data_IF_117318578368
#
_entry.id   IF_117318578368
#
_cell.length_a   1.000
_cell.length_b   1.000
_cell.length_c   1.000
_cell.angle_alpha   90.00
_cell.angle_beta   90.00
_cell.angle_gamma   90.00
#
_symmetry.space_group_name_H-M   'P 1'
#
loop_
_entity.id
_entity.type
_entity.pdbx_description
1 polymer ?
#
# COMPACT_ATOMS: atom_id res chain seq x y z
N UNK A 1 11.87 -22.66 16.50
CA UNK A 1 11.54 -22.54 14.93
C UNK A 1 10.31 -22.02 14.59
N UNK A 2 9.60 -21.78 13.10
CA UNK A 2 8.40 -21.52 13.45
C UNK A 2 7.40 -22.67 12.73
N UNK A 3 6.21 -22.52 13.41
CA UNK A 3 5.49 -23.84 13.03
C UNK A 3 4.93 -23.84 11.59
N UNK A 4 4.93 -22.83 10.79
CA UNK A 4 5.06 -22.51 9.53
C UNK A 4 6.22 -23.75 8.72
N UNK A 5 7.58 -23.35 9.20
CA UNK A 5 8.11 -24.36 8.65
C UNK A 5 8.13 -25.97 9.39
N UNK A 6 7.43 -26.15 10.22
CA UNK A 6 7.53 -27.33 10.92
C UNK A 6 6.43 -27.97 9.29
N UNK A 7 5.59 -27.09 8.65
CA UNK A 7 4.83 -27.79 7.36
C UNK A 7 5.34 -28.10 6.45
N UNK A 8 6.80 -27.45 6.16
CA UNK A 8 7.39 -27.77 4.85
C UNK A 8 7.35 -29.44 4.60
N UNK A 9 8.24 -30.10 4.91
CA UNK A 9 8.32 -31.59 4.44
C UNK A 9 6.42 -31.85 4.20
N UNK A 10 5.37 -32.02 4.40
CA UNK A 10 4.44 -31.89 4.17
C UNK A 10 3.69 -31.13 2.86
N UNK A 11 4.42 -30.30 3.14
CA UNK A 11 3.88 -29.10 1.57
C UNK A 11 4.31 -29.57 0.46
N UNK A 12 6.08 -29.61 0.84
CA UNK A 12 7.20 -30.64 -0.19
C UNK A 12 6.40 -32.08 -0.70
N UNK A 13 6.03 -32.72 0.21
CA UNK A 13 5.21 -33.63 -0.18
C UNK A 13 3.96 -34.23 -0.93
N UNK A 14 3.06 -33.22 -0.87
CA UNK A 14 1.82 -32.52 -1.71
C UNK A 14 2.49 -31.52 -3.07
N UNK A 15 3.25 -31.29 -2.96
CA UNK A 15 4.07 -30.94 -4.36
C UNK A 15 4.51 -32.03 -5.18
N UNK A 16 5.29 -32.64 -4.37
CA UNK A 16 5.68 -34.02 -5.39
C UNK A 16 4.32 -34.92 -6.02
N UNK A 17 3.38 -34.83 -5.27
CA UNK A 17 2.04 -35.43 -5.74
C UNK A 17 1.74 -34.77 -7.11
N UNK A 18 1.09 -33.64 -7.00
CA UNK A 18 0.44 -32.58 -7.83
C UNK A 18 1.90 -32.36 -9.33
N UNK A 19 2.33 -32.54 -9.07
CA UNK A 19 3.60 -32.23 -10.20
C UNK A 19 3.88 -33.71 -11.16
N UNK A 20 3.25 -34.89 -10.73
CA UNK A 20 3.01 -36.06 -11.51
C UNK A 20 2.00 -35.44 -12.49
N UNK A 21 0.92 -34.54 -12.37
CA UNK A 21 -0.02 -34.40 -12.70
C UNK A 21 0.10 -33.11 -14.06
N UNK A 22 1.07 -32.46 -13.82
CA UNK A 22 1.22 -31.18 -14.53
C UNK A 22 2.70 -30.39 -14.51
N UNK A 23 3.00 -29.82 -15.60
CA UNK A 23 4.39 -29.08 -15.85
C UNK A 23 4.98 -28.07 -14.72
N UNK A 24 4.08 -27.30 -14.06
CA UNK A 24 4.20 -26.38 -13.26
C UNK A 24 3.28 -26.71 -12.12
N UNK A 25 3.86 -26.50 -10.83
CA UNK A 25 3.01 -26.23 -9.76
C UNK A 25 3.54 -25.70 -8.64
N UNK A 26 3.36 -24.64 -7.82
CA UNK A 26 3.70 -23.93 -6.63
C UNK A 26 2.57 -24.03 -5.21
N UNK A 27 2.90 -23.76 -4.11
CA UNK A 27 2.48 -23.17 -3.14
C UNK A 27 3.06 -22.20 -2.34
N UNK A 28 2.09 -21.85 -1.77
CA UNK A 28 1.99 -20.21 -0.72
C UNK A 28 1.57 -20.73 0.67
N UNK A 29 2.27 -20.91 1.66
CA UNK A 29 1.81 -21.28 2.90
C UNK A 29 2.07 -19.69 3.47
N UNK A 30 0.80 -19.55 4.16
CA UNK A 30 1.01 -18.65 5.11
C UNK A 30 0.61 -18.37 6.72
N UNK A 31 1.48 -17.76 7.34
CA UNK A 31 0.48 -17.61 8.83
C UNK A 31 0.66 -16.08 9.08
N UNK A 32 -0.55 -15.71 9.36
CA UNK A 32 -0.35 -14.24 10.08
C UNK A 32 -0.55 -14.23 11.26
N UNK A 33 -0.81 -13.36 12.26
CA UNK A 33 -0.78 -13.14 13.37
C UNK A 33 -0.66 -11.78 13.70
N UNK A 34 -1.65 -11.12 14.74
CA UNK A 34 -1.65 -9.85 14.97
C UNK A 34 -2.53 -9.15 15.85
N UNK A 35 -2.48 -7.96 16.71
CA UNK A 35 -3.05 -7.36 17.80
C UNK A 35 -3.12 -6.03 17.32
N UNK A 36 -3.99 -5.29 18.23
CA UNK A 36 -4.52 -3.93 18.30
C UNK A 36 -5.26 -3.62 19.32
N UNK A 37 -4.89 -2.32 20.11
CA UNK A 37 -5.51 -1.50 21.27
C UNK A 37 -5.91 -0.60 20.16
N UNK A 38 -7.38 -0.48 20.81
CA UNK A 38 -8.02 0.45 20.12
C UNK A 38 -8.67 1.61 21.35
N UNK A 39 -8.52 3.12 21.50
CA UNK A 39 -9.14 3.74 22.61
C UNK A 39 -10.17 5.06 21.97
N UNK A 40 -10.83 5.04 22.89
CA UNK A 40 -11.96 6.22 22.43
C UNK A 40 -12.40 6.94 24.17
N UNK A 41 -13.31 7.64 23.75
CA UNK A 41 -13.97 8.39 25.34
C UNK A 41 -14.35 7.29 25.91
N UNK A 42 -14.69 6.39 25.52
CA UNK A 42 -16.26 5.46 25.65
C UNK A 42 -15.61 3.76 26.45
N UNK A 43 -14.18 3.84 25.63
CA UNK A 43 -13.77 2.29 25.28
C UNK A 43 -12.31 2.26 25.59
N UNK A 44 -11.66 1.09 26.15
CA UNK A 44 -10.41 0.44 25.65
C UNK A 44 -10.37 -0.77 25.47
N UNK A 45 -10.36 -1.30 23.90
CA UNK A 45 -10.72 -2.48 22.95
C UNK A 45 -9.67 -2.99 22.79
N UNK A 46 -8.78 -3.91 23.52
CA UNK A 46 -7.64 -4.98 23.11
C UNK A 46 -8.70 -5.73 22.00
N UNK A 47 -8.11 -6.09 21.14
CA UNK A 47 -7.86 -7.18 20.17
C UNK A 47 -6.78 -8.41 19.94
N UNK A 48 -6.72 -9.37 19.88
CA UNK A 48 -6.11 -10.50 19.49
C UNK A 48 -6.45 -10.38 18.02
N UNK A 49 -5.89 -10.87 16.87
CA UNK A 49 -6.79 -11.38 15.45
C UNK A 49 -6.85 -12.48 15.33
N UNK A 50 -7.44 -13.63 15.29
CA UNK A 50 -7.61 -14.99 15.03
C UNK A 50 -6.00 -14.83 13.88
N UNK A 51 -4.92 -16.13 14.77
CA UNK A 51 -4.27 -16.81 13.64
C UNK A 51 -4.94 -17.32 12.41
N UNK A 52 -4.75 -16.58 11.41
CA UNK A 52 -4.52 -16.94 9.99
C UNK A 52 -3.33 -18.09 9.70
N UNK A 53 -3.62 -19.24 9.42
CA UNK A 53 -2.87 -19.94 8.68
C UNK A 53 -3.63 -20.81 7.81
N UNK A 54 -2.55 -21.49 6.14
CA UNK A 54 -3.14 -22.15 5.53
C UNK A 54 -2.49 -21.82 4.22
N UNK A 55 -2.74 -22.60 3.19
CA UNK A 55 -1.65 -22.60 2.07
C UNK A 55 -2.44 -22.28 0.80
N UNK A 56 -2.24 -21.75 -0.22
CA UNK A 56 -2.47 -22.03 -1.48
C UNK A 56 -1.57 -22.75 -1.85
N UNK A 57 -2.71 -23.31 -3.42
CA UNK A 57 -1.93 -24.45 -4.65
C UNK A 57 -2.54 -24.04 -5.49
N UNK A 58 -1.20 -23.81 -6.26
CA UNK A 58 -1.33 -23.23 -7.72
C UNK A 58 -0.73 -24.09 -8.80
N UNK A 59 -1.21 -24.80 -9.43
CA UNK A 59 -1.27 -25.84 -10.62
C UNK A 59 -1.29 -25.04 -11.95
N UNK A 60 -0.38 -25.61 -12.89
CA UNK A 60 -1.22 -24.84 -14.17
C UNK A 60 -1.33 -25.89 -15.19
N UNK A 61 -2.68 -25.81 -15.68
CA UNK A 61 -3.01 -26.38 -16.52
C UNK A 61 -3.73 -26.53 -18.08
N UNK A 62 -2.41 -26.41 -18.47
CA UNK A 62 -2.13 -26.36 -19.90
C UNK A 62 -2.40 -24.50 -20.46
N UNK A 63 -3.31 -23.96 -20.41
CA UNK A 63 -3.29 -22.86 -20.28
C UNK A 63 -4.21 -22.00 -19.58
N UNK A 64 -4.46 -22.07 -18.12
CA UNK A 64 -5.14 -21.17 -16.99
C UNK A 64 -4.34 -22.29 -15.83
N UNK A 65 -4.48 -20.96 -14.55
CA UNK A 65 -4.08 -21.68 -13.46
C UNK A 65 -4.95 -22.51 -12.93
N UNK A 66 -5.49 -23.42 -11.96
CA UNK A 66 -6.04 -24.39 -11.67
C UNK A 66 -5.53 -23.92 -10.24
N UNK A 67 -6.39 -23.52 -9.24
CA UNK A 67 -6.12 -23.23 -7.80
C UNK A 67 -6.92 -23.82 -6.69
N UNK A 68 -6.45 -24.39 -5.56
CA UNK A 68 -7.08 -25.02 -4.51
C UNK A 68 -6.65 -24.07 -3.15
N UNK A 69 -7.08 -24.20 -2.40
CA UNK A 69 -6.51 -23.47 -0.86
C UNK A 69 -6.88 -25.00 0.10
N UNK A 70 -5.43 -24.65 1.59
CA UNK A 70 -6.18 -25.52 3.10
C UNK A 70 -5.78 -24.65 3.69
N UNK A 71 -7.29 -24.57 4.26
CA UNK A 71 -7.28 -23.84 5.67
C UNK A 71 -6.67 -24.83 7.32
N UNK A 72 -5.54 -24.04 6.69
CA UNK A 72 -4.51 -24.72 8.10
C UNK A 72 -3.37 -25.78 7.79
N UNK A 73 -2.26 -26.33 8.13
CA UNK A 73 -1.19 -26.83 8.03
C UNK A 73 -1.17 -28.33 8.46
N UNK A 74 -1.91 -28.80 8.85
CA UNK A 74 -1.84 -30.27 9.00
C UNK A 74 -1.85 -30.94 8.19
N UNK A 75 -1.51 -32.16 8.09
CA UNK A 75 -1.54 -33.10 6.75
C UNK A 75 -3.06 -33.56 6.15
N UNK A 76 -4.11 -33.49 6.27
CA UNK A 76 -4.90 -34.15 6.00
C UNK A 76 -5.72 -32.67 5.46
N UNK A 77 -6.24 -31.67 5.67
CA UNK A 77 -6.31 -30.42 5.25
C UNK A 77 -5.44 -29.99 3.91
N UNK A 78 -3.93 -30.00 3.85
CA UNK A 78 -2.89 -30.61 2.87
C UNK A 78 -3.40 -31.42 1.72
N UNK A 79 -3.21 -32.53 1.80
CA UNK A 79 -4.17 -33.56 1.41
C UNK A 79 -4.94 -33.32 0.82
N UNK A 80 -6.20 -32.95 1.15
CA UNK A 80 -7.13 -32.42 0.57
C UNK A 80 -7.24 -31.17 -0.47
N UNK A 81 -6.38 -30.37 -0.18
CA UNK A 81 -6.14 -29.21 -1.13
C UNK A 81 -5.54 -29.75 -2.22
N UNK A 82 -4.70 -30.47 -2.18
CA UNK A 82 -3.73 -31.03 -3.29
C UNK A 82 -4.73 -32.85 -4.40
N UNK A 83 -5.10 -33.17 -3.55
CA UNK A 83 -6.66 -33.88 -4.15
C UNK A 83 -7.83 -32.84 -4.79
N UNK A 84 -7.99 -31.82 -4.56
CA UNK A 84 -8.74 -30.81 -4.78
C UNK A 84 -8.24 -30.41 -6.61
N UNK A 85 -7.02 -30.38 -5.94
CA UNK A 85 -6.32 -29.57 -7.00
C UNK A 85 -6.13 -30.69 -8.33
N UNK A 86 -5.82 -31.51 -7.74
CA UNK A 86 -4.97 -32.78 -9.11
C UNK A 86 -6.70 -33.09 -9.80
N UNK A 87 -7.76 -33.00 -8.78
CA UNK A 87 -8.89 -33.30 -9.23
C UNK A 87 -9.38 -32.33 -10.49
N UNK A 88 -9.12 -30.76 -10.46
CA UNK A 88 -9.21 -29.76 -11.70
C UNK A 88 -8.13 -30.18 -12.59
N UNK A 89 -6.74 -30.71 -12.58
CA UNK A 89 -6.29 -30.79 -13.76
C UNK A 89 -6.92 -31.89 -14.81
N UNK A 90 -7.87 -31.56 -15.37
CA UNK A 90 -8.51 -32.71 -16.33
C UNK A 90 -7.24 -34.01 -17.17
N UNK A 91 -7.73 -34.82 -17.32
CA UNK A 91 -6.75 -35.45 -18.36
C UNK A 91 -6.48 -34.87 -19.85
N UNK A 92 -5.08 -34.48 -19.93
CA UNK A 92 -4.75 -34.07 -20.75
C UNK A 92 -4.68 -32.21 -20.59
N UNK A 93 -4.37 -31.52 -19.55
CA UNK A 93 -3.25 -30.78 -18.93
C UNK A 93 -2.22 -30.64 -19.81
N UNK A 94 -1.91 -29.80 -20.49
CA UNK A 94 -1.25 -30.03 -21.74
C UNK A 94 0.32 -30.17 -21.01
N UNK A 95 1.14 -30.59 -22.43
CA UNK A 95 2.45 -30.37 -21.92
C UNK A 95 3.26 -29.19 -21.68
N UNK A 96 2.56 -28.50 -22.09
CA UNK A 96 3.15 -26.95 -22.33
C UNK A 96 3.70 -26.26 -20.81
N UNK A 97 4.74 -25.73 -20.54
CA UNK A 97 4.69 -24.95 -18.78
C UNK A 97 4.22 -23.56 -19.53
N UNK A 98 3.62 -22.92 -18.33
CA UNK A 98 3.04 -21.52 -17.78
C UNK A 98 3.84 -20.59 -18.30
N UNK A 99 3.48 -19.55 -19.24
CA UNK A 99 4.45 -18.37 -19.35
C UNK A 99 5.00 -17.79 -18.45
N UNK A 100 6.54 -17.91 -19.15
CA UNK A 100 7.70 -17.36 -17.96
C UNK A 100 8.63 -18.13 -17.64
N UNK A 101 9.93 -17.83 -17.05
CA UNK A 101 10.47 -18.84 -16.38
C UNK A 101 10.19 -18.54 -14.88
N UNK A 102 10.11 -20.46 -14.47
CA UNK A 102 10.06 -20.33 -13.02
C UNK A 102 10.55 -20.00 -12.17
N UNK A 103 10.55 -19.40 -11.21
CA UNK A 103 11.55 -18.50 -9.50
C UNK A 103 12.33 -20.05 -9.64
N UNK A 104 13.64 -19.84 -9.36
CA UNK A 104 14.44 -21.21 -8.80
C UNK A 104 15.00 -21.07 -7.51
N UNK A 105 16.13 -21.91 -6.77
CA UNK A 105 16.93 -21.68 -5.82
C UNK A 105 16.16 -21.21 -4.59
N UNK A 106 17.18 -21.00 -3.70
CA UNK A 106 16.87 -20.73 -1.90
C UNK A 106 17.08 -19.18 -1.10
N UNK A 107 15.86 -18.62 -0.69
CA UNK A 107 16.11 -17.41 0.12
C UNK A 107 15.30 -17.76 1.12
N UNK A 108 16.02 -16.69 2.07
CA UNK A 108 15.00 -16.20 3.58
C UNK A 108 15.06 -15.12 4.04
N UNK A 109 14.61 -14.40 4.30
CA UNK A 109 14.43 -12.92 4.94
C UNK A 109 13.60 -12.69 5.98
N UNK A 110 13.88 -12.36 6.91
CA UNK A 110 13.30 -11.50 7.82
C UNK A 110 13.13 -10.17 8.40
N UNK A 111 11.83 -9.42 9.19
CA UNK A 111 12.11 -8.44 9.68
C UNK A 111 13.07 -8.74 11.13
N UNK A 112 14.00 -7.62 11.16
CA UNK A 112 15.21 -8.10 12.51
C UNK A 112 14.87 -6.24 12.95
N UNK A 113 13.53 -6.29 13.65
CA UNK A 113 13.64 -4.66 14.29
C UNK A 113 14.37 -4.43 15.85
N UNK A 114 15.19 -3.46 15.53
CA UNK A 114 16.39 -3.14 16.75
C UNK A 114 15.04 -3.04 18.04
N UNK A 115 13.93 -3.25 17.97
CA UNK A 115 12.94 -2.85 19.40
C UNK A 115 11.79 -3.64 18.71
N UNK A 116 11.88 -4.91 19.19
CA UNK A 116 10.20 -5.69 18.98
C UNK A 116 9.05 -5.51 19.47
N UNK A 117 7.78 -5.59 18.85
CA UNK A 117 6.48 -5.06 18.69
C UNK A 117 6.50 -6.04 20.34
N UNK A 118 6.69 -7.36 20.20
CA UNK A 118 6.27 -8.89 20.86
C UNK A 118 7.13 -8.55 22.24
N UNK A 119 7.96 -7.55 22.72
CA UNK A 119 7.98 -7.02 24.02
C UNK A 119 7.86 -6.26 24.73
N UNK A 120 6.87 -5.33 24.38
CA UNK A 120 5.99 -4.46 25.07
C UNK A 120 4.53 -5.66 25.46
N UNK A 121 3.81 -5.73 26.53
CA UNK A 121 2.99 -6.27 26.94
C UNK A 121 1.53 -5.40 26.59
N UNK A 122 0.22 -6.03 26.48
CA UNK A 122 -0.65 -5.33 25.67
C UNK A 122 -1.09 -4.77 26.84
N UNK A 123 -0.71 -4.51 28.32
CA UNK A 123 -0.99 -3.54 29.02
C UNK A 123 -0.15 -1.97 28.82
N UNK A 124 1.07 -2.34 28.37
CA UNK A 124 2.38 -1.13 27.75
C UNK A 124 1.74 -0.40 27.30
N UNK A 125 0.89 -1.34 25.60
CA UNK A 125 -0.23 -0.85 24.25
C UNK A 125 -1.03 -0.02 24.99
N UNK A 126 -1.77 -0.44 25.57
CA UNK A 126 -2.86 0.33 26.44
C UNK A 126 -2.30 1.78 26.90
N UNK A 127 -1.41 1.66 28.19
CA UNK A 127 -1.07 2.83 28.33
C UNK A 127 -0.43 3.86 27.55
N UNK A 128 0.63 3.67 26.24
CA UNK A 128 0.71 4.30 25.39
C UNK A 128 -0.01 4.97 24.22
N UNK A 129 -1.28 4.25 24.78
CA UNK A 129 -2.15 4.55 23.66
C UNK A 129 -3.14 6.12 25.00
N UNK A 130 -3.24 5.49 26.12
CA UNK A 130 -3.48 6.64 26.82
C UNK A 130 -2.69 8.07 27.34
N UNK A 131 -1.62 7.37 27.48
CA UNK A 131 -0.82 9.01 26.90
C UNK A 131 -1.03 9.50 25.50
N UNK A 132 -1.24 9.33 24.69
CA UNK A 132 -1.42 9.72 23.37
C UNK A 132 -3.37 10.09 23.37
N UNK A 133 -3.72 9.63 23.92
CA UNK A 133 -5.15 10.16 24.30
C UNK A 133 -5.38 11.43 25.08
N UNK A 134 -4.46 11.39 25.87
CA UNK A 134 -4.38 12.24 26.98
C UNK A 134 -4.15 13.48 26.41
N UNK A 135 -2.47 13.40 25.82
CA UNK A 135 -2.01 14.68 25.35
C UNK A 135 -2.90 15.48 23.88
N UNK A 136 -4.22 14.65 23.54
CA UNK A 136 -4.95 15.20 22.41
C UNK A 136 -5.81 15.72 23.14
N UNK A 137 -6.98 15.05 23.97
CA UNK A 137 -7.53 15.98 24.73
C UNK A 137 -7.31 17.17 25.87
N UNK A 138 -6.05 17.33 25.65
CA UNK A 138 -5.96 18.92 26.60
C UNK A 138 -6.00 20.11 25.95
N UNK A 139 -5.72 19.69 24.68
CA UNK A 139 -6.00 21.04 23.90
C UNK A 139 -7.83 20.86 23.63
N UNK A 140 -7.39 22.65 24.15
CA UNK A 140 -9.60 23.09 24.65
C UNK A 140 -10.39 23.15 23.46
N UNK A 141 -11.60 22.37 23.41
CA UNK A 141 -12.11 22.14 22.27
C UNK A 141 -11.72 20.82 21.56
N UNK A 142 -11.42 19.77 21.81
CA UNK A 142 -11.10 18.46 21.50
C UNK A 142 -11.61 17.26 22.53
N UNK A 143 -13.05 17.96 22.89
CA UNK A 143 -13.29 16.39 24.43
C UNK A 143 -13.07 14.53 24.23
N UNK A 144 -12.52 14.47 22.63
CA UNK A 144 -12.29 13.35 22.05
C UNK A 144 -11.37 12.88 21.11
N UNK A 145 -10.61 11.68 21.13
CA UNK A 145 -9.78 11.10 20.53
C UNK A 145 -9.88 10.07 20.05
N UNK A 146 -9.67 9.63 18.75
CA UNK A 146 -9.48 7.83 19.00
C UNK A 146 -7.96 7.71 18.76
N UNK A 147 -7.31 6.82 19.27
CA UNK A 147 -6.52 5.92 18.80
C UNK A 147 -6.02 4.59 18.57
N UNK A 148 -5.32 4.38 17.90
CA UNK A 148 -5.29 2.74 17.23
C UNK A 148 -3.70 2.79 17.05
N UNK A 149 -3.35 1.51 18.02
CA UNK A 149 -2.05 1.04 17.77
C UNK A 149 -1.88 -0.57 17.29
N UNK A 150 -1.63 -1.24 16.31
CA UNK A 150 -1.70 -2.66 15.94
C UNK A 150 -0.06 -3.49 15.32
N UNK A 151 -0.35 -4.55 15.32
CA UNK A 151 1.21 -5.34 15.12
C UNK A 151 0.52 -6.44 14.46
N UNK A 152 1.37 -6.22 13.34
CA UNK A 152 0.84 -7.44 12.47
C UNK A 152 2.53 -8.23 11.96
N UNK A 153 2.19 -9.46 12.49
CA UNK A 153 3.41 -10.03 11.46
C UNK A 153 2.46 -11.24 10.24
N UNK A 154 3.59 -11.53 9.28
CA UNK A 154 2.92 -11.94 8.39
C UNK A 154 4.31 -12.92 7.81
N UNK A 155 4.15 -14.37 7.73
CA UNK A 155 5.02 -15.10 7.69
C UNK A 155 4.47 -16.04 6.53
N UNK A 156 5.34 -16.09 4.89
CA UNK A 156 5.24 -16.76 4.03
C UNK A 156 6.18 -17.87 3.93
N UNK A 157 6.11 -19.32 3.27
CA UNK A 157 6.93 -19.99 2.73
C UNK A 157 6.13 -20.31 1.25
N UNK A 158 7.09 -19.76 0.14
CA UNK A 158 6.66 -20.18 -0.94
C UNK A 158 7.66 -21.58 -1.48
N UNK A 159 7.39 -22.20 -2.56
CA UNK A 159 7.14 -23.73 -2.60
C UNK A 159 7.42 -23.81 -4.78
N UNK A 160 8.04 -24.31 -5.07
CA UNK A 160 7.81 -24.62 -6.55
C UNK A 160 8.39 -26.07 -7.16
N UNK A 161 7.39 -26.68 -8.00
CA UNK A 161 8.49 -27.25 -9.05
C UNK A 161 9.79 -27.64 -9.35
N UNK A 162 10.29 -26.04 -9.53
CA UNK A 162 11.27 -25.63 -10.43
C UNK A 162 12.22 -25.63 -8.94
N UNK A 163 12.29 -26.25 -7.65
CA UNK A 163 13.11 -26.57 -6.88
C UNK A 163 13.21 -25.09 -6.03
N UNK A 164 12.51 -24.06 -6.50
CA UNK A 164 12.66 -22.46 -5.28
C UNK A 164 12.13 -23.29 -3.96
N UNK A 165 12.98 -22.33 -3.07
CA UNK A 165 12.13 -22.44 -1.68
C UNK A 165 12.28 -20.59 -1.19
N UNK A 166 11.43 -19.37 -0.70
CA UNK A 166 11.20 -18.74 -0.58
C UNK A 166 10.76 -18.71 1.25
N UNK A 167 11.35 -18.21 1.72
CA UNK A 167 10.71 -17.82 3.54
C UNK A 167 10.56 -16.32 3.66
N UNK A 168 9.71 -15.52 4.09
CA UNK A 168 9.50 -14.24 4.53
C UNK A 168 8.98 -14.60 5.73
N UNK A 169 9.34 -13.28 6.80
CA UNK A 169 8.70 -12.94 7.64
C UNK A 169 8.57 -11.48 8.17
N UNK A 170 7.49 -10.67 7.51
CA UNK A 170 7.15 -9.40 7.87
C UNK A 170 6.79 -8.69 8.83
N UNK A 171 7.55 -8.13 9.63
CA UNK A 171 6.59 -7.84 10.83
C UNK A 171 6.20 -5.91 10.50
N UNK A 172 4.81 -5.48 10.95
CA UNK A 172 4.74 -4.17 10.62
C UNK A 172 3.79 -3.37 11.88
N UNK A 173 4.21 -2.36 11.99
CA UNK A 173 3.32 -1.65 13.62
C UNK A 173 2.92 -0.22 12.54
N UNK A 174 1.62 -0.24 13.22
CA UNK A 174 0.70 1.03 12.61
C UNK A 174 0.06 1.32 13.89
N UNK A 175 0.09 3.01 13.65
CA UNK A 175 -0.17 4.07 15.14
C UNK A 175 -0.91 4.86 14.11
N UNK A 176 -2.17 5.37 14.85
CA UNK A 176 -3.22 6.65 14.41
C UNK A 176 -3.47 6.92 16.19
N UNK A 177 -3.72 8.60 15.81
CA UNK A 177 -4.23 9.89 17.03
C UNK A 177 -5.06 10.46 15.94
N UNK A 178 -6.57 10.43 16.07
CA UNK A 178 -7.41 10.87 15.50
C UNK A 178 -8.09 11.84 16.12
N UNK A 179 -7.91 13.30 16.95
CA UNK A 179 -8.10 14.03 17.40
C UNK A 179 -9.48 14.63 16.81
N UNK A 180 -11.07 14.79 17.50
CA UNK A 180 -12.21 15.06 17.23
C UNK A 180 -12.57 16.32 18.09
N UNK A 181 -12.75 17.77 17.25
CA UNK A 181 -12.79 18.85 17.78
C UNK A 181 -14.48 19.17 17.74
N UNK A 182 -15.10 19.49 18.58
CA UNK A 182 -16.61 19.95 18.68
C UNK A 182 -16.94 21.27 19.51
N UNK A 183 -17.29 22.24 18.58
CA UNK A 183 -18.06 23.12 19.00
C UNK A 183 -19.00 23.95 18.61
N UNK A 184 -20.53 24.37 18.67
CA UNK A 184 -21.81 24.77 18.60
C UNK A 184 -22.28 24.08 17.55
N UNK A 185 -22.17 22.78 17.75
CA UNK A 185 -22.48 21.36 17.06
C UNK A 185 -21.98 21.01 15.88
N UNK A 186 -20.42 21.82 15.21
CA UNK A 186 -19.89 21.35 14.60
C UNK A 186 -18.56 20.23 15.18
N UNK A 187 -18.30 19.33 14.18
CA UNK A 187 -17.63 18.50 14.67
C UNK A 187 -16.45 18.62 13.37
N UNK A 188 -15.00 18.39 14.02
CA UNK A 188 -14.26 18.15 12.90
C UNK A 188 -12.73 17.37 13.56
N UNK A 189 -12.37 16.88 12.63
CA UNK A 189 -11.08 16.04 13.03
C UNK A 189 -9.79 16.08 12.04
N UNK A 190 -8.60 16.18 12.82
CA UNK A 190 -7.29 15.74 12.03
C UNK A 190 -6.82 14.22 12.38
N UNK A 191 -5.71 13.85 12.06
CA UNK A 191 -5.10 12.22 12.19
C UNK A 191 -3.32 12.51 11.99
N UNK A 192 -2.89 12.08 12.87
CA UNK A 192 -1.76 11.65 12.75
C UNK A 192 -1.60 9.89 12.84
N UNK A 193 -1.14 9.27 11.48
CA UNK A 193 -0.44 8.45 11.21
C UNK A 193 0.82 7.95 10.60
N UNK A 194 0.97 6.89 11.48
CA UNK A 194 2.30 6.19 10.99
C UNK A 194 2.12 4.67 10.79
N UNK A 195 2.81 4.17 10.13
CA UNK A 195 3.12 2.87 9.98
C UNK A 195 3.98 2.75 9.38
N UNK A 196 4.91 1.29 9.34
CA UNK A 196 6.31 0.76 8.54
C UNK A 196 6.25 -0.52 9.11
N UNK A 197 7.49 -1.29 7.90
CA UNK A 197 7.93 -2.25 8.06
C UNK A 197 9.09 -1.77 9.65
N UNK A 198 8.93 -2.77 10.89
CA UNK A 198 9.55 -2.66 12.07
C UNK A 198 9.32 -3.52 13.43
N UNK A 199 9.62 -2.41 14.37
CA UNK A 199 8.94 -2.99 15.69
C UNK A 199 8.49 -1.66 16.74
N UNK A 200 9.01 -1.30 17.85
CA UNK A 200 8.25 -0.07 18.56
C UNK A 200 9.19 1.05 18.42
N UNK A 201 9.62 1.38 17.58
CA UNK A 201 10.77 2.14 17.13
C UNK A 201 9.81 3.59 16.13
N UNK A 202 9.13 2.87 15.29
CA UNK A 202 7.96 3.15 14.65
C UNK A 202 7.37 4.32 14.78
N UNK A 203 6.65 3.86 16.41
CA UNK A 203 5.60 4.79 17.62
C UNK A 203 6.90 5.75 18.23
N UNK A 204 7.70 6.27 17.90
CA UNK A 204 8.91 7.13 18.34
C UNK A 204 8.47 8.82 17.59
N UNK A 205 7.83 7.96 16.27
CA UNK A 205 7.54 9.56 15.43
C UNK A 205 6.22 10.26 16.34
N UNK A 206 5.32 9.70 17.19
CA UNK A 206 3.93 9.65 17.89
C UNK A 206 4.33 10.00 19.04
N UNK A 207 4.94 11.62 19.02
CA UNK A 207 5.36 13.03 19.71
C UNK A 207 4.32 13.50 20.20
N UNK A 208 4.12 13.56 21.57
CA UNK A 208 3.42 14.86 22.36
C UNK A 208 3.18 15.97 21.27
N UNK A 209 4.16 16.82 21.54
CA UNK A 209 4.30 18.16 20.18
C UNK A 209 3.57 17.42 18.54
N UNK A 210 3.87 16.82 17.82
CA UNK A 210 2.84 15.89 16.91
C UNK A 210 1.34 16.00 17.40
N UNK A 211 0.67 15.44 18.50
CA UNK A 211 -0.31 15.38 18.43
C UNK A 211 -1.12 16.61 19.00
N UNK A 212 -0.46 17.30 20.11
CA UNK A 212 -0.82 18.79 20.20
C UNK A 212 -1.05 19.28 18.80
N UNK A 213 -0.06 19.34 17.86
CA UNK A 213 -0.29 19.92 16.22
C UNK A 213 -1.37 19.19 15.47
N UNK A 214 -1.59 17.84 15.91
CA UNK A 214 -2.74 17.75 14.92
C UNK A 214 -4.81 17.56 15.60
N UNK A 215 -3.95 17.63 17.00
CA UNK A 215 -5.51 18.37 17.81
C UNK A 215 -5.94 19.79 17.81
N UNK A 216 -4.92 20.80 17.82
CA UNK A 216 -5.00 21.94 17.05
C UNK A 216 -5.14 22.56 15.95
N UNK A 217 -5.03 21.55 14.75
CA UNK A 217 -5.59 21.38 13.51
C UNK A 217 -6.77 21.03 13.36
N UNK A 218 -7.13 20.09 14.01
CA UNK A 218 -8.67 19.73 13.97
C UNK A 218 -9.60 20.76 14.75
N UNK A 219 -9.32 21.32 16.00
CA UNK A 219 -9.66 22.58 15.99
C UNK A 219 -10.17 23.98 15.04
N UNK A 220 -9.21 23.86 14.53
CA UNK A 220 -8.54 25.16 13.81
C UNK A 220 -9.68 24.85 12.93
N UNK A 221 -9.80 23.77 12.24
CA UNK A 221 -10.86 23.36 10.63
C UNK A 221 -12.50 23.71 11.23
N UNK A 222 -12.98 23.63 12.71
CA UNK A 222 -14.35 24.13 12.70
C UNK A 222 -14.22 25.85 12.44
N UNK A 223 -13.45 26.60 12.01
CA UNK A 223 -13.33 27.99 11.36
C UNK A 223 -12.72 27.79 10.14
N UNK A 224 -12.62 26.81 9.45
CA UNK A 224 -12.39 26.85 8.26
C UNK A 224 -13.26 27.09 7.20
N UNK A 225 -12.86 27.89 5.80
CA UNK A 225 -13.66 28.19 5.18
C UNK A 225 -14.04 27.33 3.56
N UNK A 226 -15.12 27.21 3.22
CA UNK A 226 -15.23 26.49 1.97
C UNK A 226 -13.99 26.66 1.01
N UNK A 227 -13.50 25.71 0.23
CA UNK A 227 -12.60 25.22 -0.63
C UNK A 227 -13.08 26.45 -2.10
N UNK A 228 -12.19 26.67 -2.52
CA UNK A 228 -12.18 27.22 -3.88
C UNK A 228 -13.06 25.92 -4.97
N UNK A 229 -13.44 26.31 -6.18
CA UNK A 229 -14.29 25.44 -6.90
C UNK A 229 -13.42 25.82 -8.33
N UNK A 230 -13.40 24.69 -9.62
CA UNK A 230 -13.21 25.31 -10.81
C UNK A 230 -11.59 24.53 -10.62
N UNK A 231 -11.09 24.56 -11.96
CA UNK A 231 -9.51 24.19 -12.51
C UNK A 231 -8.40 25.41 -11.77
N UNK A 232 -7.59 25.00 -11.31
CA UNK A 232 -6.90 26.12 -10.24
C UNK A 232 -5.36 25.45 -10.36
N UNK A 233 -4.34 26.37 -9.85
CA UNK A 233 -2.97 25.65 -9.03
C UNK A 233 -3.23 24.92 -8.51
N UNK A 234 -2.34 23.66 -7.85
CA UNK A 234 -3.11 23.04 -6.72
C UNK A 234 -1.30 22.53 -6.22
N UNK A 235 -1.10 22.53 -5.27
CA UNK A 235 0.27 22.14 -4.39
C UNK A 235 -0.20 21.05 -3.77
N UNK A 236 0.18 19.94 -4.14
CA UNK A 236 -0.35 18.43 -2.62
C UNK A 236 0.86 18.52 -1.70
N UNK A 237 0.32 18.38 -1.25
CA UNK A 237 1.51 17.30 0.22
C UNK A 237 1.86 16.58 -0.18
N UNK A 238 2.91 15.59 0.75
CA UNK A 238 3.89 14.30 0.49
C UNK A 238 2.30 13.60 0.36
N UNK A 239 1.44 13.23 1.42
CA UNK A 239 0.43 12.49 1.43
C UNK A 239 -0.54 12.65 0.53
N UNK A 240 -1.07 13.72 0.22
CA UNK A 240 -1.39 13.86 -1.10
C UNK A 240 -0.63 13.46 -2.83
N UNK A 241 0.45 13.78 -2.65
CA UNK A 241 1.19 13.26 -3.64
C UNK A 241 1.47 11.84 -4.12
N UNK A 242 1.55 11.39 -2.94
CA UNK A 242 1.59 9.98 -2.79
C UNK A 242 0.41 9.17 -3.14
N UNK A 243 -0.68 9.42 -2.61
CA UNK A 243 -2.25 8.80 -3.16
C UNK A 243 -2.53 9.27 -4.66
N UNK A 244 -2.01 10.69 -4.82
CA UNK A 244 -2.12 10.89 -6.54
C UNK A 244 -0.95 9.63 -7.20
N UNK A 245 0.41 9.66 -6.99
CA UNK A 245 1.02 8.17 -7.58
C UNK A 245 0.12 7.09 -7.81
N UNK A 246 0.15 6.35 -6.16
CA UNK A 246 -0.70 5.49 -6.17
C UNK A 246 -1.86 5.13 -7.19
N UNK A 247 -2.71 5.97 -7.19
CA UNK A 247 -4.30 6.09 -7.95
C UNK A 247 -4.51 6.58 -8.93
N UNK A 248 -3.28 6.80 -9.55
CA UNK A 248 -3.42 7.92 -11.02
C UNK A 248 -2.43 7.49 -11.65
N UNK A 249 -1.30 6.59 -11.08
CA UNK A 249 -0.94 5.86 -12.43
C UNK A 249 -0.71 4.20 -11.99
N UNK A 250 -0.13 4.24 -10.42
CA UNK A 250 -0.12 2.82 -10.20
C UNK A 250 -0.88 1.66 -10.62
N UNK A 251 -2.32 1.82 -10.46
CA UNK A 251 -3.56 0.89 -10.80
C UNK A 251 -3.30 0.91 -12.19
N UNK A 252 -3.00 1.77 -13.57
CA UNK A 252 -2.95 2.00 -14.31
C UNK A 252 -2.13 1.02 -14.95
N UNK A 253 -1.07 0.75 -14.07
CA UNK A 253 0.50 0.15 -14.22
C UNK A 253 0.68 -1.86 -14.25
N UNK A 254 -0.50 -2.07 -13.15
CA UNK A 254 -0.94 -3.14 -13.32
C UNK A 254 -0.70 -4.07 -14.60
N UNK A 255 0.18 -4.76 -14.68
CA UNK A 255 0.35 -5.31 -15.80
C UNK A 255 -1.27 -6.51 -16.73
N UNK A 256 -1.44 -7.29 -15.83
CA UNK A 256 -2.78 -7.74 -15.68
C UNK A 256 -4.20 -6.70 -16.12
N UNK A 257 -4.25 -5.83 -16.23
CA UNK A 257 -4.90 -5.02 -16.92
C UNK A 257 -4.62 -4.54 -18.18
N UNK A 258 -3.30 -4.49 -18.69
CA UNK A 258 -2.60 -4.33 -19.81
C UNK A 258 -3.63 -5.58 -20.77
N UNK A 259 -2.98 -7.40 -19.82
CA UNK A 259 -3.54 -8.25 -21.17
C UNK A 259 -4.89 -8.37 -21.13
N UNK A 260 -5.89 -7.46 -20.17
CA UNK A 260 -6.83 -7.91 -20.41
C UNK A 260 -7.44 -6.55 -21.30
N UNK A 261 -6.86 -5.49 -21.88
CA UNK A 261 -6.88 -4.03 -22.89
C UNK A 261 -7.85 -3.42 -21.48
N UNK A 262 -7.51 -3.20 -20.29
CA UNK A 262 -8.46 -2.88 -19.37
C UNK A 262 -7.25 -1.32 -18.71
N UNK A 263 -6.62 -1.10 -19.42
CA UNK A 263 -5.58 0.06 -19.34
C UNK A 263 -5.79 1.24 -20.01
N UNK A 264 -6.02 2.72 -19.93
CA UNK A 264 -5.84 3.53 -21.20
C UNK A 264 -3.97 3.64 -20.63
N UNK A 265 -3.39 3.53 -20.30
CA UNK A 265 -1.89 3.37 -20.06
C UNK A 265 -1.10 2.93 -21.48
N UNK A 266 -2.42 1.44 -21.74
CA UNK A 266 -1.40 0.37 -22.50
C UNK A 266 -1.05 1.25 -23.87
N UNK A 267 -1.95 2.08 -24.76
CA UNK A 267 -1.13 2.91 -26.26
C UNK A 267 -0.07 3.37 -25.99
N UNK A 268 0.26 4.30 -24.93
CA UNK A 268 1.02 5.31 -24.37
C UNK A 268 2.76 5.05 -23.70
N UNK A 269 2.90 3.66 -23.55
CA UNK A 269 3.83 3.07 -23.12
C UNK A 269 5.17 3.39 -23.90
N UNK A 270 6.02 4.16 -23.16
CA UNK A 270 7.39 4.60 -23.70
C UNK A 270 7.22 5.89 -24.11
N UNK A 271 6.42 6.62 -23.94
CA UNK A 271 5.90 8.11 -24.26
C UNK A 271 5.96 9.44 -23.35
N UNK A 272 5.85 10.31 -23.33
CA UNK A 272 6.49 11.14 -22.04
C UNK A 272 5.30 11.89 -21.94
N UNK A 273 4.94 11.71 -20.60
CA UNK A 273 3.41 11.76 -19.86
C UNK A 273 4.17 12.89 -18.73
N UNK A 274 4.97 13.34 -18.32
CA UNK A 274 5.25 14.50 -17.48
C UNK A 274 6.34 15.38 -17.80
N UNK A 275 6.64 16.56 -16.95
CA UNK A 275 8.07 17.06 -17.27
C UNK A 275 9.51 15.75 -16.91
N UNK A 276 10.70 16.26 -17.20
CA UNK A 276 11.88 15.47 -17.82
C UNK A 276 12.24 15.69 -16.01
N UNK A 277 11.93 16.11 -15.34
CA UNK A 277 12.44 15.83 -14.01
C UNK A 277 11.43 14.78 -12.91
N UNK A 278 9.82 14.64 -13.51
CA UNK A 278 9.25 13.98 -12.91
C UNK A 278 9.88 12.23 -13.16
N UNK A 279 9.91 11.64 -11.79
CA UNK A 279 10.04 9.99 -11.78
C UNK A 279 9.16 9.74 -10.74
N UNK A 280 8.47 8.40 -11.19
CA UNK A 280 7.36 7.78 -10.49
C UNK A 280 8.11 6.30 -10.31
N UNK A 281 8.09 5.88 -9.04
CA UNK A 281 8.69 4.12 -8.77
C UNK A 281 7.49 3.60 -7.83
N UNK A 282 7.48 1.95 -8.16
CA UNK A 282 6.81 1.34 -7.17
C UNK A 282 8.18 0.48 -6.67
N UNK A 283 8.25 0.18 -4.99
CA UNK A 283 9.76 -0.10 -4.16
C UNK A 283 9.19 -0.93 -3.68
N UNK A 284 9.50 -2.00 -3.92
CA UNK A 284 8.60 -3.49 -2.82
C UNK A 284 9.82 -3.81 -1.57
N UNK A 285 11.02 -3.39 -2.06
CA UNK A 285 12.12 -3.09 -1.14
C UNK A 285 13.03 -1.82 -0.54
N UNK A 286 11.81 -0.80 -0.40
CA UNK A 286 12.17 0.36 0.21
C UNK A 286 12.20 0.20 1.78
N UNK A 287 13.42 0.38 2.27
CA UNK A 287 13.91 0.30 3.96
C UNK A 287 12.49 0.74 4.48
N UNK A 288 11.49 0.17 5.82
CA UNK A 288 10.69 0.38 6.27
C UNK A 288 9.54 0.69 5.45
N UNK A 289 9.34 0.47 4.36
CA UNK A 289 8.30 1.11 3.80
C UNK A 289 7.27 -0.16 4.06
N UNK A 290 5.49 0.49 4.34
CA UNK A 290 4.64 -0.24 4.69
C UNK A 290 4.02 -1.37 3.41
N UNK A 291 4.31 -1.25 2.62
CA UNK A 291 3.98 -2.06 2.03
C UNK A 291 5.05 -3.35 1.35
N UNK A 292 6.28 -2.71 1.76
CA UNK A 292 6.81 -3.89 1.23
C UNK A 292 7.18 -5.11 1.77
N UNK A 293 7.88 -6.09 0.52
CA UNK A 293 8.14 -7.60 1.41
C UNK A 293 9.18 -7.89 0.45
N UNK A 294 10.18 -8.85 1.02
CA UNK A 294 10.75 -9.89 0.58
C UNK A 294 10.90 -10.51 -0.95
N UNK A 295 9.81 -11.00 -0.81
CA UNK A 295 9.32 -12.21 -2.19
C UNK A 295 7.83 -11.78 -2.72
N UNK A 296 7.69 -11.86 -3.68
CA UNK A 296 6.45 -11.92 -4.02
C UNK A 296 5.68 -13.30 -4.42
N UNK A 297 4.07 -13.96 -4.13
CA UNK A 297 3.56 -15.14 -4.17
C UNK A 297 3.66 -16.04 -4.99
N UNK A 298 4.68 -15.46 -6.27
CA UNK A 298 5.72 -15.86 -7.29
C UNK A 298 6.70 -16.26 -6.79
N UNK A 299 7.44 -16.00 -5.79
CA UNK A 299 8.45 -16.07 -5.41
C UNK A 299 9.70 -14.99 -6.16
N UNK A 300 9.37 -14.42 -6.91
CA UNK A 300 10.10 -12.94 -8.00
C UNK A 300 10.25 -12.46 -6.68
N UNK A 301 12.05 -11.67 -6.46
CA UNK A 301 12.40 -10.56 -5.18
C UNK A 301 11.42 -9.68 -5.53
N UNK A 302 11.37 -9.21 -4.73
CA UNK A 302 10.70 -7.53 -4.39
C UNK A 302 12.07 -6.11 -4.84
N UNK A 303 11.55 -5.67 -5.89
CA UNK A 303 12.90 -4.48 -6.37
C UNK A 303 11.87 -3.33 -6.62
N UNK A 304 12.68 -2.39 -6.46
CA UNK A 304 12.38 -0.85 -7.22
C UNK A 304 11.86 -0.91 -8.42
N UNK A 305 10.42 -0.78 -9.06
CA UNK A 305 10.63 -0.61 -10.30
C UNK A 305 9.88 0.79 -10.91
N UNK A 306 11.08 1.30 -11.92
CA UNK A 306 10.58 2.45 -12.60
C UNK A 306 9.40 2.33 -13.08
N UNK A 307 8.23 3.40 -12.78
CA UNK A 307 6.97 3.36 -13.78
C UNK A 307 7.06 4.73 -14.67
N UNK A 308 7.41 6.01 -14.10
CA UNK A 308 8.10 6.96 -14.56
C UNK A 308 9.35 7.40 -14.61
N UNK A 309 9.83 7.48 -15.48
CA UNK A 309 11.90 7.27 -16.07
C UNK A 309 11.73 9.09 -16.40
N UNK A 310 12.07 10.12 -15.39
CA UNK A 310 12.75 11.16 -16.45
C UNK A 310 11.39 11.60 -17.09
N UNK A 311 10.06 11.97 -16.64
CA UNK A 311 8.92 12.01 -17.13
C UNK A 311 8.10 11.08 -18.59
N UNK A 312 9.17 10.29 -18.89
CA UNK A 312 8.75 8.91 -19.74
C UNK A 312 8.00 7.71 -18.94
N UNK A 313 6.99 7.23 -19.50
CA UNK A 313 6.38 5.96 -18.86
C UNK A 313 7.08 5.06 -19.57
N UNK A 314 8.03 3.79 -19.03
CA UNK A 314 8.38 3.02 -18.93
C UNK A 314 8.48 1.57 -18.35
N UNK A 315 7.87 1.60 -17.18
CA UNK A 315 7.52 0.38 -16.73
C UNK A 315 6.00 0.19 -16.23
N UNK A 316 6.12 -1.02 -16.22
CA UNK A 316 4.70 -1.57 -15.68
C UNK A 316 4.97 -2.80 -14.43
N UNK A 317 3.82 -2.79 -13.66
CA UNK A 317 4.15 -3.91 -12.94
C UNK A 317 3.66 -5.34 -13.40
N UNK A 318 4.55 -6.22 -13.04
CA UNK A 318 4.51 -7.70 -13.44
C UNK A 318 4.12 -8.93 -12.64
N UNK A 319 3.42 -9.79 -12.42
CA UNK A 319 3.67 -11.31 -12.35
C UNK A 319 4.46 -12.21 -13.57
N UNK A 320 4.82 -13.10 -13.63
CA UNK A 320 5.56 -13.93 -14.24
C UNK A 320 4.64 -14.04 -15.90
N UNK A 321 3.34 -14.14 -15.77
CA UNK A 321 2.78 -14.64 -17.22
C UNK A 321 2.79 -13.56 -17.92
N UNK A 322 1.86 -12.28 -17.46
CA UNK A 322 1.78 -11.10 -17.82
C UNK A 322 3.47 -10.63 -18.37
N UNK A 323 4.38 -10.59 -17.65
CA UNK A 323 5.84 -10.64 -18.26
C UNK A 323 6.20 -10.92 -19.42
N UNK A 324 5.93 -12.62 -19.40
CA UNK A 324 6.21 -13.40 -20.49
C UNK A 324 4.97 -12.97 -21.82
N UNK A 325 3.62 -12.39 -21.75
CA UNK A 325 3.11 -11.88 -22.47
C UNK A 325 2.83 -11.14 -22.78
N UNK A 326 3.82 -10.22 -22.48
CA UNK A 326 3.84 -8.67 -22.79
C UNK A 326 5.44 -8.10 -23.08
N UNK A 327 6.40 -9.20 -22.94
CA UNK A 327 7.70 -9.35 -23.18
C UNK A 327 8.67 -8.36 -22.42
N UNK A 328 8.09 -8.59 -20.78
CA UNK A 328 9.00 -8.07 -19.46
C UNK A 328 9.18 -9.19 -19.15
N UNK A 329 10.07 -8.69 -17.89
CA UNK A 329 10.36 -9.22 -16.60
C UNK A 329 9.63 -9.19 -15.73
N UNK A 330 9.25 -10.50 -14.38
CA UNK A 330 8.33 -10.43 -13.26
C UNK A 330 9.11 -9.06 -12.35
N UNK A 331 8.56 -8.37 -11.73
CA UNK A 331 8.47 -6.97 -10.87
C UNK A 331 8.71 -7.40 -9.51
N UNK A 332 8.48 -8.47 -9.43
CA UNK A 332 7.99 -8.81 -7.07
C UNK A 332 6.86 -8.00 -7.14
N UNK A 333 5.66 -8.24 -7.83
CA UNK A 333 3.89 -7.48 -7.40
C UNK A 333 3.30 -8.73 -8.01
N UNK A 334 3.57 -9.91 -7.85
CA UNK A 334 2.60 -10.92 -7.52
C UNK A 334 1.77 -11.04 -6.58
N UNK A 335 0.98 -10.47 -6.01
CA UNK A 335 0.55 -10.16 -4.83
C UNK A 335 -1.36 -11.03 -4.13
N UNK A 336 -1.07 -12.12 -3.05
CA UNK A 336 -2.94 -12.41 -2.44
C UNK A 336 -2.91 -11.46 -1.52
N UNK A 337 -3.82 -11.49 -1.26
CA UNK A 337 -3.93 -10.86 0.59
C UNK A 337 -3.67 -12.25 1.50
N UNK A 338 -4.46 -13.11 0.87
CA UNK A 338 -4.24 -14.37 2.01
C UNK A 338 -4.35 -15.85 1.16
N UNK A 339 -4.20 -16.43 1.79
CA UNK A 339 -4.09 -17.91 1.04
C UNK A 339 -5.58 -18.71 0.41
N UNK A 340 -6.84 -17.65 0.60
CA UNK A 340 -7.87 -17.85 -0.05
C UNK A 340 -8.15 -16.73 -1.26
N UNK A 341 -7.45 -16.03 -1.05
CA UNK A 341 -7.46 -14.92 -1.82
C UNK A 341 -6.69 -15.04 -3.59
N UNK A 342 -7.53 -15.18 -4.33
CA UNK A 342 -6.50 -15.17 -5.84
C UNK A 342 -5.34 -14.22 -5.99
N UNK A 343 -4.34 -14.08 -6.73
CA UNK A 343 -3.25 -13.51 -6.82
C UNK A 343 -3.46 -12.88 -8.21
N UNK A 344 -2.97 -11.54 -7.62
CA UNK A 344 -2.85 -10.36 -9.11
C UNK A 344 -1.41 -9.44 -8.96
N UNK A 345 -1.57 -8.78 -10.00
CA UNK A 345 -0.49 -8.09 -9.64
C UNK A 345 -0.83 -6.59 -9.36
N UNK A 346 0.15 -6.09 -7.96
CA UNK A 346 -0.47 -5.10 -6.71
C UNK A 346 0.78 -4.20 -6.55
N UNK A 347 0.50 -3.34 -6.39
CA UNK A 347 1.64 -2.00 -6.04
C UNK A 347 1.84 -2.70 -4.45
N UNK A 348 3.23 -1.83 -4.20
CA UNK A 348 3.75 -2.19 -2.81
C UNK A 348 4.65 -0.96 -2.25
N UNK A 349 5.26 -0.19 -2.39
CA UNK A 349 5.22 1.58 -2.24
C UNK A 349 5.10 2.40 -3.51
N UNK A 350 4.07 3.04 -3.50
CA UNK A 350 4.33 3.99 -4.70
C UNK A 350 4.22 5.19 -4.44
N UNK A 351 5.69 5.78 -5.29
CA UNK A 351 6.02 7.24 -4.80
C UNK A 351 6.59 8.13 -5.79
N UNK A 352 5.93 9.31 -5.90
CA UNK A 352 6.80 10.40 -6.80
C UNK A 352 7.98 10.68 -5.74
N UNK A 353 9.11 10.15 -6.45
CA UNK A 353 10.95 10.82 -6.39
C UNK A 353 10.86 12.24 -5.97
N UNK A 354 11.67 12.68 -4.85
CA UNK A 354 11.58 13.77 -4.17
C UNK A 354 12.67 14.58 -5.23
N UNK A 355 12.28 15.83 -5.88
CA UNK A 355 13.00 17.10 -6.82
C UNK A 355 13.80 17.73 -5.96
N UNK A 356 13.70 18.88 -6.33
CA UNK A 356 14.87 20.13 -5.78
C UNK A 356 14.18 21.66 -5.33
N UNK A 357 12.76 21.38 -5.10
CA UNK A 357 12.43 22.61 -4.51
C UNK A 357 11.95 23.10 -2.85
N UNK A 358 12.11 24.06 -2.48
CA UNK A 358 12.08 24.54 -0.74
C UNK A 358 10.15 24.52 -0.75
N UNK A 359 9.30 23.93 0.11
CA UNK A 359 7.82 24.30 0.12
C UNK A 359 7.94 25.67 0.14
N UNK A 360 8.77 26.95 0.60
CA UNK A 360 8.04 28.15 0.19
C UNK A 360 8.55 28.59 -1.45
N UNK A 361 9.39 27.93 -2.16
CA UNK A 361 9.50 28.16 -3.39
C UNK A 361 8.13 27.76 -4.25
N UNK A 362 7.89 26.47 -3.88
CA UNK A 362 6.82 25.98 -4.37
C UNK A 362 5.60 26.96 -4.10
N UNK A 363 5.51 27.39 -3.53
CA UNK A 363 3.95 28.40 -2.83
C UNK A 363 4.11 29.56 -3.93
N UNK A 364 5.81 30.32 -3.18
CA UNK A 364 5.88 31.69 -4.51
C UNK A 364 5.62 31.07 -5.80
N UNK A 365 5.97 30.42 -6.51
CA UNK A 365 5.71 29.46 -7.92
C UNK A 365 4.59 29.33 -8.13
N UNK A 366 3.34 28.71 -7.07
CA UNK A 366 2.27 28.68 -7.57
C UNK A 366 1.37 29.58 -7.28
N UNK A 367 2.35 30.97 -6.98
CA UNK A 367 1.28 32.24 -6.92
C UNK A 367 0.04 32.48 -6.25
N UNK A 368 -1.28 32.05 -7.30
CA UNK A 368 -2.39 31.66 -7.12
C UNK A 368 -3.33 30.37 -6.63
N UNK A 369 -3.40 29.99 -5.64
CA UNK A 369 -4.15 27.85 -5.86
C UNK A 369 -4.39 27.51 -4.61
N UNK A 370 -3.92 26.99 -4.16
CA UNK A 370 -4.09 26.02 -3.02
C UNK A 370 -3.66 24.83 -3.00
N UNK A 371 -3.24 24.77 -1.60
CA UNK A 371 -2.21 23.47 -0.94
C UNK A 371 -3.47 22.47 -0.28
N UNK A 372 -3.07 21.58 -0.81
CA UNK A 372 -4.07 20.49 -0.16
C UNK A 372 -3.26 19.68 0.35
N UNK A 373 -3.88 19.18 1.49
CA UNK A 373 -3.27 18.27 2.86
C UNK A 373 -4.39 17.21 2.88
N UNK A 374 -3.62 16.14 3.83
CA UNK A 374 -3.82 15.22 4.05
C UNK A 374 -5.07 14.09 2.92
N UNK A 375 -4.37 13.72 2.82
CA UNK A 375 -5.09 12.55 1.74
C UNK A 375 -6.13 11.71 2.70
N UNK A 376 -7.22 11.45 2.51
CA UNK A 376 -8.68 10.60 3.02
C UNK A 376 -8.70 9.89 1.93
N UNK A 377 -8.66 9.56 1.04
CA UNK A 377 -8.76 8.20 -0.24
C UNK A 377 -8.41 8.93 -1.45
N UNK A 378 -8.46 7.90 -2.34
CA UNK A 378 -8.29 8.18 -3.58
C UNK A 378 -9.24 7.30 -4.69
N UNK A 379 -9.78 7.63 -5.68
CA UNK A 379 -10.18 6.35 -6.98
C UNK A 379 -9.69 6.92 -8.16
N UNK A 380 -9.59 5.96 -9.10
CA UNK A 380 -9.07 6.11 -10.33
C UNK A 380 -10.52 5.08 -11.04
N UNK A 381 -10.61 5.35 -12.37
CA UNK A 381 -10.86 4.88 -13.73
C UNK A 381 -9.85 4.67 -14.45
N UNK A 382 -9.46 2.84 -14.47
CA UNK A 382 -8.20 2.52 -15.30
C UNK A 382 -8.39 2.75 -16.50
N UNK A 383 -9.96 2.62 -17.57
CA UNK A 383 -10.13 2.57 -18.25
C UNK A 383 -10.03 4.16 -19.03
N UNK A 384 -10.18 4.96 -18.25
CA UNK A 384 -10.77 6.53 -18.79
C UNK A 384 -9.84 7.14 -18.60
N UNK A 385 -8.95 7.05 -17.04
CA UNK A 385 -7.56 7.81 -17.03
C UNK A 385 -8.56 8.69 -16.09
N UNK A 386 -9.91 9.05 -15.57
CA UNK A 386 -10.43 10.04 -14.58
C UNK A 386 -9.86 9.69 -13.34
N UNK A 387 -9.90 10.68 -12.37
CA UNK A 387 -9.23 10.31 -10.91
C UNK A 387 -10.22 10.88 -9.90
N UNK A 388 -10.04 11.18 -8.83
CA UNK A 388 -10.56 12.04 -7.91
C UNK A 388 -9.68 11.63 -6.45
N UNK A 389 -9.10 12.68 -5.66
CA UNK A 389 -8.40 12.20 -4.55
C UNK A 389 -9.33 13.32 -3.45
N UNK A 390 -9.51 13.01 -2.24
CA UNK A 390 -10.38 13.36 -1.11
C UNK A 390 -9.02 14.11 -0.15
N UNK A 391 -8.87 15.35 0.12
CA UNK A 391 -8.44 15.71 1.46
C UNK A 391 -9.25 16.33 2.31
N UNK A 392 -8.52 16.31 3.56
CA UNK A 392 -9.09 16.66 5.02
C UNK A 392 -9.13 17.89 5.28
N UNK A 393 -8.48 18.96 4.27
CA UNK A 393 -8.04 20.08 4.30
C UNK A 393 -7.43 21.24 3.38
N UNK A 394 -6.85 22.26 3.37
CA UNK A 394 -6.20 22.62 2.87
C UNK A 394 -5.93 24.23 3.18
N UNK A 395 -4.62 25.52 2.13
CA UNK A 395 -4.75 26.44 2.62
C UNK A 395 -4.62 27.43 1.41
N UNK A 396 -5.06 28.50 1.50
CA UNK A 396 -5.38 29.31 0.15
C UNK A 396 -3.82 29.42 0.02
N UNK A 397 -3.51 29.49 -1.68
CA UNK A 397 -2.31 30.25 -1.94
C UNK A 397 -2.90 31.55 -2.45
N UNK A 398 -2.35 32.99 -2.08
CA UNK A 398 -2.68 34.05 -2.89
C UNK A 398 -1.26 35.31 -2.34
N UNK A 399 -1.20 35.64 -3.67
CA UNK A 399 0.07 35.80 -3.83
C UNK A 399 1.33 35.75 -3.62
N UNK A 400 1.56 34.06 -3.98
CA UNK A 400 2.78 33.09 -3.29
C UNK A 400 3.10 33.46 -1.43
N UNK A 401 1.80 33.38 -0.62
CA UNK A 401 1.54 33.19 0.60
C UNK A 401 0.72 31.68 0.97
N UNK A 402 0.67 31.06 1.89
CA UNK A 402 0.08 30.48 2.49
C UNK A 402 -1.06 31.57 3.38
N UNK A 403 -2.23 31.62 2.99
CA UNK A 403 -3.45 32.32 4.19
C UNK A 403 -4.45 31.49 4.54
N UNK A 404 -5.31 31.59 4.29
CA UNK A 404 -6.75 31.12 4.93
C UNK A 404 -7.09 29.15 4.68
N UNK A 405 -7.28 29.03 6.27
CA UNK A 405 -8.13 27.38 6.01
C UNK A 405 -8.91 27.33 5.38
N UNK A 406 -9.02 26.39 4.91
CA UNK A 406 -10.23 25.42 3.90
C UNK A 406 -10.74 24.07 4.00
N UNK A 407 -11.65 24.14 4.09
CA UNK A 407 -12.22 22.42 4.42
C UNK A 407 -11.89 21.52 3.46
N UNK A 408 -12.22 20.58 3.97
CA UNK A 408 -12.40 19.19 3.21
C UNK A 408 -12.40 19.58 1.56
N UNK A 409 -12.17 18.86 0.71
CA UNK A 409 -11.77 18.84 -0.80
C UNK A 409 -11.80 18.05 -1.56
N UNK A 410 -12.23 17.73 -2.86
CA UNK A 410 -11.83 16.93 -3.48
C UNK A 410 -11.22 17.25 -5.15
N UNK A 411 -9.68 16.57 -5.37
CA UNK A 411 -9.14 16.72 -6.49
C UNK A 411 -9.69 16.23 -7.33
N UNK A 412 -10.12 16.99 -9.03
CA UNK A 412 -10.48 15.81 -9.82
C UNK A 412 -9.80 16.76 -11.19
N UNK A 413 -9.80 14.99 -12.36
CA UNK A 413 -9.22 15.54 -13.50
C UNK A 413 -8.85 14.37 -13.83
N UNK A 414 -8.34 14.40 -15.22
CA UNK A 414 -7.75 13.36 -16.05
C UNK A 414 -6.33 13.32 -15.53
N UNK A 415 -5.60 12.36 -15.55
CA UNK A 415 -4.54 11.76 -14.86
C UNK A 415 -3.22 12.21 -15.04
N UNK A 416 -3.16 11.89 -17.36
CA UNK A 416 -2.39 12.44 -17.90
C UNK A 416 -1.93 13.96 -17.91
N UNK A 417 -3.43 14.89 -17.71
CA UNK A 417 -3.16 16.44 -17.25
C UNK A 417 -2.82 17.29 -16.88
N UNK A 418 -2.87 16.28 -15.41
CA UNK A 418 -2.34 17.06 -14.12
C UNK A 418 -1.09 16.10 -14.18
N UNK A 419 -0.52 15.42 -14.59
CA UNK A 419 1.05 14.86 -14.99
C UNK A 419 1.66 15.76 -15.87
N UNK A 420 1.16 15.93 -17.00
CA UNK A 420 1.75 17.07 -17.65
C UNK A 420 2.45 18.48 -17.16
N UNK A 421 1.27 18.45 -16.42
CA UNK A 421 1.04 20.17 -15.66
C UNK A 421 1.81 20.25 -14.66
N UNK A 422 2.39 19.18 -13.93
CA UNK A 422 3.50 19.35 -12.98
C UNK A 422 5.18 20.21 -13.31
N UNK A 423 4.65 21.38 -12.32
CA UNK A 423 6.10 22.41 -12.56
C UNK A 423 7.04 22.40 -11.57
N UNK A 424 6.68 21.47 -10.32
CA UNK A 424 7.99 21.54 -9.27
C UNK A 424 7.37 20.07 -8.33
N UNK A 425 8.70 19.54 -7.78
CA UNK A 425 8.56 18.67 -6.96
C UNK A 425 9.57 18.62 -5.70
N UNK A 426 9.03 18.78 -4.39
CA UNK A 426 10.05 19.63 -2.93
C UNK A 426 11.03 18.35 -3.09
N UNK A 427 11.96 18.94 -1.93
CA UNK A 427 13.02 17.85 -1.70
C UNK A 427 12.82 17.13 -0.50
N UNK A 428 13.47 16.05 -0.59
CA UNK A 428 13.72 14.68 0.06
C UNK A 428 13.73 14.93 1.39
N UNK A 429 13.88 15.97 1.98
CA UNK A 429 13.47 16.71 3.19
C UNK A 429 12.37 16.50 3.79
N UNK A 430 11.42 16.90 3.01
CA UNK A 430 9.91 17.10 2.82
C UNK A 430 9.34 15.22 2.64
N UNK A 431 9.83 14.72 2.15
CA UNK A 431 9.39 13.21 1.64
C UNK A 431 8.93 12.35 2.82
N UNK A 432 7.67 12.11 2.69
CA UNK A 432 7.19 11.04 3.54
C UNK A 432 6.27 9.91 2.70
N UNK A 433 6.78 8.67 3.48
CA UNK A 433 5.87 7.43 3.01
C UNK A 433 4.50 6.63 3.85
N UNK A 434 3.50 6.87 3.43
CA UNK A 434 2.19 7.03 4.21
C UNK A 434 2.03 5.14 4.01
N UNK A 435 1.37 5.06 5.32
CA UNK A 435 0.75 3.58 5.49
C UNK A 435 -0.39 3.77 4.94
N UNK A 436 -0.91 2.69 3.93
CA UNK A 436 -2.34 2.27 3.42
C UNK A 436 -2.66 0.94 3.17
N UNK A 437 -3.79 0.72 2.29
CA UNK A 437 -4.14 -0.32 2.44
C UNK A 437 -5.21 0.01 1.16
N UNK A 438 -4.70 -0.84 -0.25
CA UNK A 438 -5.16 -1.35 -1.49
C UNK A 438 -5.63 -2.38 -1.90
N UNK A 439 -7.30 -2.16 -2.56
CA UNK A 439 -8.31 -2.67 -2.49
C UNK A 439 -8.11 -3.62 -4.49
N UNK A 440 -8.25 -4.70 -4.66
CA UNK A 440 -8.59 -4.53 -6.50
C UNK A 440 -9.49 -5.99 -6.54
N UNK A 441 -10.91 -5.80 -7.18
CA UNK A 441 -11.41 -6.87 -7.26
C UNK A 441 -12.44 -6.98 -6.30
N UNK A 442 -12.99 -7.75 -5.16
CA UNK A 442 -14.17 -7.97 -4.45
C UNK A 442 -13.41 -7.59 -2.94
N UNK A 443 -12.61 -7.36 -2.97
CA UNK A 443 -12.05 -7.25 -1.32
C UNK A 443 -10.59 -7.35 -1.13
N UNK A 444 -9.81 -7.54 -2.23
CA UNK A 444 -8.31 -7.84 -1.37
C UNK A 444 -7.88 -6.84 -1.06
N UNK A 445 -7.72 -6.36 0.63
CA UNK A 445 -7.16 -5.34 0.99
C UNK A 445 -5.72 -5.91 1.17
N UNK A 446 -4.79 -5.34 0.70
CA UNK A 446 -3.11 -5.55 1.31
C UNK A 446 -2.52 -4.78 1.60
N UNK A 447 -1.62 -4.54 2.71
CA UNK A 447 -0.68 -3.22 2.60
C UNK A 447 0.09 -2.58 1.49
N UNK A 448 -0.02 -1.43 1.16
CA UNK A 448 0.65 -0.58 0.15
C UNK A 448 0.92 0.72 0.82
N UNK A 449 2.31 1.40 0.70
CA UNK A 449 2.63 2.29 1.27
C UNK A 449 2.34 3.22 -0.31
N UNK A 450 1.54 4.91 0.11
CA UNK A 450 1.89 5.78 -1.04
C UNK A 450 3.16 7.04 -0.46
N UNK A 451 3.45 7.92 -1.39
CA UNK A 451 4.95 8.45 -0.68
C UNK A 451 5.23 9.47 -1.98
N UNK A 452 5.76 10.53 -1.34
CA UNK A 452 6.22 12.02 -2.55
C UNK A 452 6.73 12.65 -1.41
N UNK A 453 7.11 13.80 -2.02
CA UNK A 453 7.11 15.23 -1.73
C UNK A 453 5.82 15.85 -1.81
N UNK A 454 6.16 17.33 -1.51
CA UNK A 454 4.92 18.74 -2.51
C UNK A 454 5.32 18.55 -3.58
N UNK A 455 4.04 18.23 -4.08
CA UNK A 455 3.97 18.32 -6.01
C UNK A 455 3.09 19.77 -6.71
N UNK A 456 3.85 20.73 -7.26
CA UNK A 456 2.82 21.87 -7.74
C UNK A 456 2.55 21.67 -9.18
N UNK A 457 0.95 21.30 -9.51
CA UNK A 457 0.38 21.37 -10.53
C UNK A 457 -1.17 21.61 -10.44
N UNK A 458 -1.74 21.57 -11.66
CA UNK A 458 -2.93 21.87 -11.80
C UNK A 458 -4.11 21.01 -11.80
N UNK A 459 -4.86 21.15 -11.26
CA UNK A 459 -6.25 20.28 -11.62
C UNK A 459 -7.60 21.00 -11.14
N UNK A 460 -8.78 20.46 -11.07
CA UNK A 460 -9.69 20.99 -10.63
C UNK A 460 -10.00 20.25 -9.16
N UNK A 461 -10.90 21.66 -8.54
CA UNK A 461 -10.68 21.11 -7.12
C UNK A 461 -12.36 21.69 -6.83
N UNK A 462 -13.03 20.75 -5.55
CA UNK A 462 -14.58 21.20 -5.00
C UNK A 462 -14.69 20.54 -4.22
N UNK A 463 -15.82 21.16 -3.06
CA UNK A 463 -16.17 20.22 -1.92
C UNK A 463 -16.02 19.22 -2.15
N UNK A 464 -15.74 18.10 -1.08
CA UNK A 464 -15.46 17.00 -1.13
C UNK A 464 -16.82 16.17 -0.67
#
# INVERSE_FOLDING_TARGET
>A
MSELLDSEDRLRGALRRIERHTPFAEIVAERSLGDSVRLDRTSVSPRVFPRLEGAAFRAWAGDHWAEAASTGLLAEPIDRAANALIGLLAEGAGARPPPGEPTGGEASSTTAPPRPMEDLSIEDRINLARDWYAWATTVPGVPNTTVSLGFFSDERLYLNTAAARRHQRVSRVFASVVPIAIEGGRVQYDALVRGAIGGREVLDEITEERVHDVARSARAMLGAESPPTGPTTVLMDPSTTGTFAHESFGHGTEADQFVRERSYLRPILGSMVGPEFLTIADDGAYPGGWGGIYFDDEGCRSQRNLLVDHGRFTGVLHDRVSAALLGGTPTGNARRADFLSREFVRMTNTYVEPGDWGLEELVKEAKDGVLLERCTSGIEDPLGGQMQIKVLRGHRIEHGELTTLVSSMALSGRVLDVLRSVRGVGRADAFELDPGFCGKGHSDMLPAGTGGSYMLTSAAVGPA
#
